data_IF_184331292284
#
_entry.id   IF_184331292284
#
_cell.length_a   1.000
_cell.length_b   1.000
_cell.length_c   1.000
_cell.angle_alpha   90.00
_cell.angle_beta   90.00
_cell.angle_gamma   90.00
#
_symmetry.space_group_name_H-M   'P 1'
#
loop_
_entity.id
_entity.type
_entity.pdbx_description
1 polymer ?
#
# COMPACT_ATOMS: atom_id res chain seq x y z
N UNK A 1 29.62 -8.72 -1.35
CA UNK A 1 29.63 -9.46 -0.71
C UNK A 1 28.21 -9.59 -0.52
N UNK A 2 27.78 -10.94 -1.22
CA UNK A 2 26.66 -11.77 -0.81
C UNK A 2 25.47 -11.51 -0.30
N UNK A 3 24.72 -10.58 0.39
CA UNK A 3 23.56 -9.99 1.11
C UNK A 3 23.26 -11.50 1.74
N UNK A 4 22.69 -12.41 0.78
CA UNK A 4 22.55 -14.21 1.29
C UNK A 4 23.15 -14.95 2.03
N UNK A 5 24.46 -14.48 1.92
CA UNK A 5 25.51 -15.11 2.73
C UNK A 5 25.75 -14.69 3.98
N UNK A 6 25.60 -13.35 4.11
CA UNK A 6 26.19 -12.91 4.93
C UNK A 6 24.57 -12.76 6.29
N UNK A 7 23.18 -13.02 5.63
CA UNK A 7 22.10 -13.57 6.44
C UNK A 7 22.32 -14.81 7.01
N UNK A 8 22.51 -15.58 6.20
CA UNK A 8 23.08 -17.38 6.23
C UNK A 8 23.83 -17.69 7.17
N UNK A 9 25.06 -16.77 7.87
CA UNK A 9 26.01 -16.61 8.81
C UNK A 9 25.38 -15.95 10.00
N UNK A 10 24.39 -14.89 10.35
CA UNK A 10 23.70 -14.65 11.21
C UNK A 10 22.67 -15.54 11.60
N UNK A 11 22.35 -16.38 11.02
CA UNK A 11 21.22 -17.44 11.31
C UNK A 11 21.88 -18.64 12.05
N UNK A 12 22.53 -18.91 11.35
CA UNK A 12 23.52 -20.23 11.74
C UNK A 12 24.57 -19.63 12.89
N UNK A 13 25.18 -18.25 13.21
CA UNK A 13 25.51 -17.90 14.66
C UNK A 13 24.30 -18.00 15.85
N UNK A 14 23.48 -17.60 15.10
CA UNK A 14 22.09 -17.43 16.33
C UNK A 14 21.45 -18.75 16.01
N UNK A 15 21.84 -19.78 15.60
CA UNK A 15 21.41 -21.43 15.95
C UNK A 15 22.34 -21.87 16.89
N UNK A 16 23.31 -22.08 16.85
CA UNK A 16 24.61 -21.99 17.78
C UNK A 16 24.59 -21.39 19.14
N UNK A 17 24.06 -20.08 19.52
CA UNK A 17 24.18 -19.37 20.38
C UNK A 17 22.68 -20.40 21.26
N UNK A 18 21.84 -20.04 20.12
CA UNK A 18 20.45 -21.09 20.84
C UNK A 18 20.58 -22.51 21.49
N UNK A 19 21.11 -23.07 20.31
CA UNK A 19 21.75 -24.55 20.91
C UNK A 19 23.00 -24.56 22.31
N UNK A 20 23.48 -23.40 22.85
CA UNK A 20 24.56 -23.54 24.00
C UNK A 20 23.29 -23.31 25.18
N UNK A 21 22.76 -21.99 24.75
CA UNK A 21 21.78 -21.23 26.07
C UNK A 21 20.66 -22.33 26.37
N UNK A 22 19.86 -22.70 25.41
CA UNK A 22 18.40 -23.27 25.61
C UNK A 22 18.56 -25.12 25.03
N UNK A 23 18.99 -25.72 24.51
CA UNK A 23 19.53 -27.23 24.15
C UNK A 23 19.18 -27.33 22.88
N UNK A 24 19.52 -28.45 22.41
CA UNK A 24 19.04 -29.04 21.18
C UNK A 24 17.66 -28.95 20.69
N UNK A 25 16.81 -29.72 21.70
CA UNK A 25 15.77 -29.77 21.30
C UNK A 25 15.06 -28.69 20.97
N UNK A 26 15.08 -27.15 22.14
CA UNK A 26 14.40 -26.26 21.65
C UNK A 26 15.11 -25.42 20.16
N UNK A 27 15.93 -25.56 19.65
CA UNK A 27 16.44 -25.23 18.64
C UNK A 27 15.69 -25.86 17.50
N UNK A 28 15.55 -26.81 17.56
CA UNK A 28 14.85 -27.69 16.28
C UNK A 28 13.83 -27.38 16.24
N UNK A 29 12.71 -27.49 17.45
CA UNK A 29 11.23 -26.69 17.65
C UNK A 29 11.50 -25.38 16.96
N UNK A 30 12.07 -24.37 17.77
CA UNK A 30 12.25 -23.04 16.98
C UNK A 30 12.15 -22.92 15.24
N UNK A 31 13.03 -23.74 15.09
CA UNK A 31 13.48 -23.92 13.76
C UNK A 31 12.68 -24.34 12.74
N UNK A 32 11.44 -25.51 13.06
CA UNK A 32 10.75 -26.02 12.66
C UNK A 32 9.14 -25.50 12.60
N UNK A 33 9.71 -24.48 13.46
CA UNK A 33 8.18 -23.83 13.56
C UNK A 33 8.76 -22.33 12.75
N UNK A 34 9.96 -22.03 12.30
CA UNK A 34 10.45 -21.17 11.56
C UNK A 34 9.81 -21.75 9.80
N UNK A 35 10.35 -22.83 9.79
CA UNK A 35 10.42 -23.69 8.30
C UNK A 35 8.52 -23.49 8.24
N UNK A 36 8.29 -24.19 8.80
CA UNK A 36 6.66 -24.36 8.87
C UNK A 36 5.76 -23.05 9.01
N UNK A 37 6.30 -21.77 9.18
CA UNK A 37 5.49 -20.41 9.23
C UNK A 37 5.84 -19.88 7.79
N UNK A 38 7.22 -20.08 7.30
CA UNK A 38 7.75 -19.23 6.19
C UNK A 38 7.19 -20.54 5.27
N UNK A 39 7.11 -22.13 4.85
CA UNK A 39 7.19 -22.50 3.72
C UNK A 39 5.53 -23.08 3.68
N UNK A 40 4.23 -23.01 5.09
CA UNK A 40 3.37 -23.61 4.74
C UNK A 40 2.70 -22.53 5.69
N UNK A 41 2.95 -21.83 6.13
CA UNK A 41 2.53 -20.34 6.65
C UNK A 41 1.39 -19.91 5.91
N UNK A 42 0.09 -19.62 5.36
CA UNK A 42 -0.61 -18.79 4.87
C UNK A 42 -0.21 -17.88 5.27
N UNK A 43 0.24 -16.60 4.46
CA UNK A 43 0.41 -15.21 4.65
C UNK A 43 -1.09 -15.19 5.15
N UNK A 44 -1.60 -15.13 6.32
CA UNK A 44 -3.44 -14.48 6.24
C UNK A 44 -3.20 -12.94 5.17
N UNK A 45 -3.58 -13.24 4.17
CA UNK A 45 -4.18 -12.36 3.42
C UNK A 45 -5.50 -11.50 4.49
N UNK A 46 -5.18 -10.49 4.76
CA UNK A 46 -6.72 -9.52 5.57
C UNK A 46 -6.88 -9.46 4.38
N UNK A 47 -7.64 -10.34 3.55
CA UNK A 47 -8.74 -9.88 2.39
C UNK A 47 -9.97 -10.39 2.30
N UNK A 48 -10.77 -9.47 2.99
CA UNK A 48 -12.18 -10.48 3.37
C UNK A 48 -12.48 -11.45 1.88
N UNK A 49 -13.51 -12.24 2.49
CA UNK A 49 -14.09 -13.18 1.81
C UNK A 49 -14.71 -12.26 0.12
N UNK A 50 -14.45 -13.03 -0.65
CA UNK A 50 -15.04 -12.18 -2.16
C UNK A 50 -16.65 -11.94 -1.64
N UNK A 51 -17.33 -12.64 -1.19
CA UNK A 51 -18.72 -12.70 -1.37
C UNK A 51 -19.15 -11.49 -0.19
N UNK A 52 -17.90 -11.22 1.03
CA UNK A 52 -18.10 -10.24 2.09
C UNK A 52 -17.56 -8.86 0.78
N UNK A 53 -16.76 -8.86 0.02
CA UNK A 53 -16.82 -7.50 -1.23
C UNK A 53 -17.89 -7.60 -1.76
N UNK A 54 -18.49 -8.10 -2.44
CA UNK A 54 -19.47 -8.28 -2.96
C UNK A 54 -21.01 -7.48 -2.17
N UNK A 55 -21.02 -8.39 -1.20
CA UNK A 55 -22.11 -7.69 -0.95
C UNK A 55 -22.29 -6.29 -0.04
N UNK A 56 -20.82 -5.84 0.14
CA UNK A 56 -20.29 -4.70 0.67
C UNK A 56 -20.29 -3.58 -0.97
N UNK A 57 -20.19 -4.17 -2.05
CA UNK A 57 -19.99 -3.52 -3.13
C UNK A 57 -21.50 -2.98 -3.25
N UNK A 58 -22.17 -4.30 -2.93
CA UNK A 58 -23.87 -3.96 -3.31
C UNK A 58 -24.77 -3.01 -2.19
N UNK A 59 -24.21 -2.94 -1.37
CA UNK A 59 -24.88 -1.97 -0.74
C UNK A 59 -24.67 -0.78 -0.76
N UNK A 60 -23.28 -0.26 -0.46
CA UNK A 60 -22.92 0.49 -0.91
C UNK A 60 -22.84 1.45 -2.78
N UNK A 61 -23.51 0.60 -3.77
CA UNK A 61 -23.70 0.89 -5.06
C UNK A 61 -24.93 2.34 -4.75
N UNK A 62 -24.16 3.14 -5.76
CA UNK A 62 -24.87 4.30 -5.94
C UNK A 62 -25.03 5.61 -4.13
N UNK A 63 -24.87 5.14 -3.15
CA UNK A 63 -24.31 6.43 -2.24
C UNK A 63 -23.49 6.69 -2.29
N UNK A 64 -23.39 7.89 -1.58
CA UNK A 64 -22.77 9.10 -1.50
C UNK A 64 -22.00 9.14 0.49
N UNK A 65 -20.76 9.40 0.48
CA UNK A 65 -20.49 9.80 1.79
C UNK A 65 -21.78 10.54 2.90
N UNK A 66 -21.92 11.31 2.60
CA UNK A 66 -23.40 12.18 3.12
C UNK A 66 -24.27 10.62 3.31
N UNK A 67 -24.48 10.42 2.38
CA UNK A 67 -25.94 9.14 2.77
C UNK A 67 -25.57 7.78 3.54
N UNK A 68 -24.36 7.87 3.71
CA UNK A 68 -23.69 6.48 5.11
C UNK A 68 -23.57 7.36 6.20
N UNK A 69 -23.57 8.89 6.03
CA UNK A 69 -23.30 9.44 7.24
C UNK A 69 -21.21 9.19 7.56
N UNK A 70 -20.58 9.07 6.75
CA UNK A 70 -19.35 8.60 7.30
C UNK A 70 -18.47 9.71 6.71
N UNK A 71 -17.38 10.40 7.71
CA UNK A 71 -16.67 11.43 7.57
C UNK A 71 -15.90 11.26 6.28
N UNK A 72 -15.71 12.28 5.29
CA UNK A 72 -14.63 12.39 4.30
C UNK A 72 -13.16 12.02 4.62
N UNK A 73 -12.23 11.13 4.14
CA UNK A 73 -11.09 11.11 4.46
C UNK A 73 -10.27 11.64 2.57
N UNK A 74 -9.45 12.29 2.72
CA UNK A 74 -7.99 12.46 2.08
C UNK A 74 -7.05 12.14 2.00
N UNK A 75 -6.58 11.15 1.32
CA UNK A 75 -5.14 10.14 0.80
C UNK A 75 -4.38 11.22 0.82
N UNK A 76 -3.64 11.25 0.91
CA UNK A 76 -2.45 12.30 0.47
C UNK A 76 -1.46 11.05 -0.22
N UNK A 77 -1.01 11.41 -1.44
CA UNK A 77 0.07 10.42 -2.09
C UNK A 77 0.79 11.56 -3.03
N UNK A 78 1.90 11.65 -2.46
CA UNK A 78 3.33 12.35 -3.57
C UNK A 78 3.70 10.99 -4.45
N UNK A 79 3.85 10.98 -5.94
CA UNK A 79 3.94 10.41 -6.74
C UNK A 79 5.95 10.99 -7.57
N UNK A 80 6.73 9.93 -7.44
CA UNK A 80 7.78 10.19 -7.97
C UNK A 80 8.43 9.18 -9.09
N UNK A 81 8.79 9.55 -10.01
CA UNK A 81 9.16 8.49 -11.25
C UNK A 81 8.28 6.93 -11.01
N UNK A 82 7.05 7.13 -10.50
CA UNK A 82 6.42 5.47 -10.07
C UNK A 82 6.18 4.86 -11.42
N UNK A 83 7.24 3.58 -11.54
CA UNK A 83 6.71 2.08 -11.90
C UNK A 83 5.40 2.55 -13.10
N UNK A 84 5.06 2.43 -13.45
CA UNK A 84 3.70 1.99 -14.77
C UNK A 84 2.82 1.11 -13.90
N UNK A 85 3.17 -0.40 -14.05
CA UNK A 85 2.61 -1.39 -13.17
C UNK A 85 2.07 -1.28 -11.65
N UNK A 86 3.16 -0.20 -10.84
CA UNK A 86 2.52 -0.18 -9.49
C UNK A 86 1.86 0.85 -9.41
N UNK A 87 2.08 1.94 -10.12
CA UNK A 87 0.56 3.10 -10.68
C UNK A 87 -0.75 2.84 -11.10
N UNK A 88 -0.73 1.56 -11.63
CA UNK A 88 -1.60 0.41 -11.94
C UNK A 88 -3.02 0.08 -10.65
N UNK A 89 -1.96 -0.44 -10.30
CA UNK A 89 -2.13 -1.49 -9.32
C UNK A 89 -2.70 -0.49 -7.82
N UNK A 90 -2.10 0.45 -7.67
CA UNK A 90 -2.33 1.75 -6.75
C UNK A 90 -3.55 2.23 -6.88
N UNK A 91 -4.11 2.92 -8.03
CA UNK A 91 -5.07 3.23 -8.89
C UNK A 91 -6.14 2.33 -8.54
N UNK A 92 -6.23 1.54 -9.22
CA UNK A 92 -6.79 0.37 -8.90
C UNK A 92 -7.59 0.22 -7.46
N UNK A 93 -6.55 0.04 -6.24
CA UNK A 93 -6.94 -0.59 -5.42
C UNK A 93 -7.82 0.78 -4.56
N UNK A 94 -7.23 1.97 -5.06
CA UNK A 94 -8.41 3.10 -4.54
C UNK A 94 -9.94 2.99 -5.42
N UNK A 95 -9.46 2.66 -6.44
CA UNK A 95 -11.28 3.17 -7.80
C UNK A 95 -11.78 1.46 -7.09
N UNK A 96 -11.37 0.71 -6.43
CA UNK A 96 -12.04 -0.64 -6.34
C UNK A 96 -12.42 -0.99 -4.26
N UNK A 97 -12.34 0.04 -3.74
CA UNK A 97 -12.92 0.52 -2.47
C UNK A 97 -14.50 0.30 -2.48
N UNK A 98 -14.82 -0.10 -1.69
CA UNK A 98 -16.26 -0.12 -1.60
C UNK A 98 -16.67 1.01 -0.40
N UNK A 99 -15.88 2.25 0.49
CA UNK A 99 -16.57 3.07 0.71
C UNK A 99 -16.53 3.98 -0.09
N UNK A 100 -17.51 5.15 0.00
CA UNK A 100 -17.52 6.04 -0.99
C UNK A 100 -16.61 7.43 -0.67
N UNK A 101 -16.08 7.50 0.62
CA UNK A 101 -15.96 8.78 1.39
C UNK A 101 -14.46 9.17 1.25
N UNK A 102 -13.84 8.62 0.40
CA UNK A 102 -12.35 9.07 0.21
C UNK A 102 -12.02 9.61 -0.93
N UNK A 103 -11.16 10.87 -0.94
CA UNK A 103 -10.79 11.02 -1.55
C UNK A 103 -9.21 11.29 -1.86
N UNK A 104 -8.67 10.94 -3.15
CA UNK A 104 -7.00 10.82 -3.44
C UNK A 104 -6.90 11.90 -4.00
N UNK A 105 -6.14 12.44 -3.15
CA UNK A 105 -5.08 13.73 -3.25
C UNK A 105 -3.49 13.39 -4.11
N UNK A 106 -3.02 13.58 -4.96
CA UNK A 106 -1.91 13.26 -6.28
C UNK A 106 -0.99 14.57 -6.14
N UNK A 107 0.29 14.42 -5.43
CA UNK A 107 0.95 15.36 -5.98
C UNK A 107 2.25 14.55 -6.95
N UNK A 108 2.01 14.85 -8.43
CA UNK A 108 3.42 14.42 -8.81
C UNK A 108 4.69 15.25 -9.62
N UNK A 109 6.00 14.91 -8.93
CA UNK A 109 6.87 15.21 -8.64
C UNK A 109 7.84 14.83 -9.86
N UNK A 110 7.19 13.80 -10.91
CA UNK A 110 7.84 12.87 -11.62
C UNK A 110 8.66 13.70 -12.81
N UNK A 111 9.99 13.59 -13.41
CA UNK A 111 10.25 14.12 -14.14
C UNK A 111 9.91 13.61 -15.61
N UNK A 112 10.71 14.66 -16.67
CA UNK A 112 9.90 14.73 -18.05
C UNK A 112 9.93 13.13 -18.65
N UNK A 113 10.57 12.51 -18.40
CA UNK A 113 10.72 11.13 -18.85
C UNK A 113 10.15 9.79 -18.41
N UNK A 114 9.10 10.39 -17.27
CA UNK A 114 8.20 9.68 -16.81
C UNK A 114 6.72 10.07 -16.77
N UNK A 115 6.70 10.83 -18.58
CA UNK A 115 5.15 11.29 -18.30
C UNK A 115 4.12 10.60 -18.57
N UNK A 116 4.68 9.34 -18.46
CA UNK A 116 3.61 8.49 -18.33
C UNK A 116 2.77 8.31 -17.04
N UNK A 117 3.05 8.74 -16.02
CA UNK A 117 2.51 8.60 -14.70
C UNK A 117 1.75 9.65 -15.34
N UNK A 118 1.95 11.04 -15.46
CA UNK A 118 0.52 12.56 -15.52
C UNK A 118 -0.46 11.62 -16.48
N UNK A 119 -0.34 10.57 -17.76
CA UNK A 119 -1.18 10.21 -18.38
C UNK A 119 -2.19 9.17 -18.05
N UNK A 120 -1.61 8.33 -16.99
CA UNK A 120 -2.59 7.20 -16.40
C UNK A 120 -3.05 7.93 -15.33
N UNK A 121 -2.56 8.63 -14.77
CA UNK A 121 -3.54 9.48 -13.47
C UNK A 121 -4.71 10.43 -14.13
N UNK A 122 -4.81 11.26 -15.26
CA UNK A 122 -5.50 11.54 -16.25
C UNK A 122 -6.67 10.40 -16.97
N UNK A 123 -6.35 9.60 -16.89
CA UNK A 123 -7.21 8.51 -17.55
C UNK A 123 -8.20 7.68 -16.12
N UNK A 124 -7.60 7.71 -15.30
CA UNK A 124 -8.34 7.69 -14.05
C UNK A 124 -9.16 8.52 -13.34
N UNK A 125 -8.70 9.98 -13.71
CA UNK A 125 -9.58 11.40 -13.41
C UNK A 125 -10.82 11.26 -13.95
N UNK A 126 -10.51 10.81 -15.51
CA UNK A 126 -12.24 11.14 -16.40
C UNK A 126 -13.15 9.85 -16.01
N UNK A 127 -12.74 9.07 -15.53
CA UNK A 127 -13.68 7.86 -14.91
C UNK A 127 -13.76 7.90 -13.47
N UNK A 128 -13.30 8.50 -12.41
CA UNK A 128 -13.48 8.95 -10.88
C UNK A 128 -13.08 10.52 -10.23
N UNK A 129 -13.95 11.15 -10.07
CA UNK A 129 -14.02 13.02 -9.43
C UNK A 129 -13.24 12.51 -8.13
N UNK A 130 -13.24 11.36 -7.59
CA UNK A 130 -12.48 11.42 -6.28
C UNK A 130 -10.55 11.94 -6.52
N UNK A 131 -10.26 11.69 -7.53
CA UNK A 131 -8.92 11.35 -8.06
C UNK A 131 -8.54 13.19 -7.96
N UNK A 132 -7.89 13.58 -7.11
CA UNK A 132 -7.24 15.04 -7.48
C UNK A 132 -6.26 14.98 -7.75
N UNK A 133 -5.55 15.65 -8.92
CA UNK A 133 -3.81 15.59 -9.09
C UNK A 133 -3.71 17.37 -9.68
N UNK A 134 -2.61 17.13 -8.99
CA UNK A 134 -1.45 18.44 -9.63
C UNK A 134 0.01 17.87 -9.94
N UNK A 135 0.44 18.15 -10.89
CA UNK A 135 1.77 18.48 -11.33
C UNK A 135 2.62 19.17 -10.66
N UNK A 136 3.92 18.67 -9.88
CA UNK A 136 4.44 19.61 -9.23
C UNK A 136 6.36 19.55 -9.17
N UNK A 137 7.28 20.21 -9.32
CA UNK A 137 8.16 20.71 -8.62
C UNK A 137 8.69 19.69 -7.50
N UNK A 138 9.70 18.96 -7.97
CA UNK A 138 10.32 17.95 -6.80
C UNK A 138 10.82 18.66 -5.89
N UNK A 139 10.70 18.41 -4.44
CA UNK A 139 10.95 19.46 -3.58
C UNK A 139 11.48 18.30 -2.24
N UNK A 140 11.32 17.10 -2.68
CA UNK A 140 11.59 16.20 -1.91
C UNK A 140 10.44 15.72 -0.93
N UNK A 141 10.37 14.33 -0.56
CA UNK A 141 9.42 13.79 0.09
C UNK A 141 7.74 14.45 1.07
N UNK A 142 8.77 15.28 1.85
CA UNK A 142 8.00 16.45 3.07
C UNK A 142 7.26 17.21 2.31
N UNK A 143 7.73 18.32 1.34
CA UNK A 143 7.62 19.06 0.61
C UNK A 143 6.46 18.43 -0.50
N UNK A 144 6.55 17.54 -1.27
CA UNK A 144 5.67 17.15 -2.50
C UNK A 144 4.23 16.40 -1.48
N UNK A 145 4.26 15.54 -0.16
CA UNK A 145 3.29 15.45 0.73
C UNK A 145 2.43 16.35 0.90
N UNK A 146 3.37 17.44 1.49
CA UNK A 146 2.14 19.05 2.47
C UNK A 146 1.63 19.68 0.41
N UNK A 147 2.64 19.59 -0.44
CA UNK A 147 1.49 19.75 -1.88
C UNK A 147 0.37 19.19 -2.23
N UNK A 148 0.13 17.79 -1.63
CA UNK A 148 -0.83 16.75 -1.88
C UNK A 148 -1.81 17.17 -0.71
N UNK A 149 -1.20 17.78 0.07
CA UNK A 149 -2.32 18.23 1.26
C UNK A 149 -3.41 19.34 1.28
N UNK A 150 -2.99 20.06 0.10
CA UNK A 150 -3.27 21.60 0.04
C UNK A 150 -4.60 21.06 -1.37
N UNK A 151 -4.65 19.99 -1.69
CA UNK A 151 -5.37 19.04 -2.50
C UNK A 151 -7.07 18.75 -1.88
N UNK A 152 -6.40 18.72 -0.55
CA UNK A 152 -7.59 17.64 0.61
C UNK A 152 -8.55 18.34 0.87
N UNK A 153 -9.53 18.60 1.27
CA UNK A 153 -10.80 18.57 1.38
C UNK A 153 -11.80 17.64 2.24
N UNK A 154 -11.23 17.19 2.51
CA UNK A 154 -11.85 15.73 3.99
C UNK A 154 -11.57 16.15 4.90
N UNK A 155 -12.61 16.01 6.29
CA UNK A 155 -12.43 16.17 7.19
C UNK A 155 -11.37 15.82 7.90
N UNK A 156 -10.35 14.51 7.59
CA UNK A 156 -9.51 13.76 7.90
C UNK A 156 -8.61 13.56 6.63
N UNK A 157 -7.19 13.38 7.10
CA UNK A 157 -5.99 13.28 6.42
C UNK A 157 -5.29 11.69 6.68
#
# INVERSE_FOLDING_TARGET
>A
MNVRLKRARELAGYAVQLTKDEGLPTMLKRGAGFVKRRCFGKRARYLPAKKVLEAQRAEMAGKTAADCGLPTISILTPLYNTPEKYLWEFLDSFVNQTAPNGQLCLADASDAEHADVKRIVEEYQTKNQRIVYQKIENKGIAANTNAAAVLATGEYL
#
